data_IF_461162331975
#
_entry.id   IF_461162331975
#
_cell.length_a   1.000
_cell.length_b   1.000
_cell.length_c   1.000
_cell.angle_alpha   90.00
_cell.angle_beta   90.00
_cell.angle_gamma   90.00
#
_symmetry.space_group_name_H-M   'P 1'
#
loop_
_entity.id
_entity.type
_entity.pdbx_description
1 polymer ?
#
# COMPACT_ATOMS: atom_id res chain seq x y z
N UNK A 1 16.95 46.42 32.42
CA UNK A 1 16.06 46.81 30.64
C UNK A 1 15.71 45.15 30.55
N UNK A 2 15.14 44.34 30.69
CA UNK A 2 15.26 42.96 30.17
C UNK A 2 13.94 42.74 28.86
N UNK A 3 14.49 41.84 27.96
CA UNK A 3 13.88 41.88 26.46
C UNK A 3 13.04 40.46 26.48
N UNK A 4 12.62 40.36 27.14
CA UNK A 4 11.31 39.07 26.92
C UNK A 4 11.06 39.27 25.06
N UNK A 5 12.03 37.92 24.47
CA UNK A 5 12.04 37.47 23.21
C UNK A 5 11.04 36.60 22.63
N UNK A 6 9.87 37.12 22.18
CA UNK A 6 8.86 36.20 21.68
C UNK A 6 9.08 35.38 20.82
N UNK A 7 9.40 34.48 20.84
CA UNK A 7 9.67 33.27 20.15
C UNK A 7 8.23 32.97 18.88
N UNK A 8 7.92 33.54 18.36
CA UNK A 8 7.04 33.15 17.00
C UNK A 8 6.62 31.64 16.70
N UNK A 9 6.27 30.64 17.58
CA UNK A 9 6.30 29.19 17.07
C UNK A 9 5.30 29.48 15.81
N UNK A 10 6.40 28.49 14.45
CA UNK A 10 5.93 28.46 13.25
C UNK A 10 4.91 27.23 13.33
N UNK A 11 4.09 27.52 12.32
CA UNK A 11 2.92 26.10 12.83
C UNK A 11 3.67 25.16 11.91
N UNK A 12 4.59 24.13 12.72
CA UNK A 12 5.14 23.05 11.97
C UNK A 12 3.46 21.79 11.77
N UNK A 13 3.82 21.45 10.29
CA UNK A 13 2.98 20.60 10.44
C UNK A 13 4.29 19.38 10.95
N UNK A 14 3.25 18.11 11.74
CA UNK A 14 3.44 17.27 12.47
C UNK A 14 4.20 16.01 11.22
N UNK A 15 5.33 15.97 11.80
CA UNK A 15 6.17 14.97 11.58
C UNK A 15 6.32 14.04 11.92
N UNK A 16 5.81 12.82 12.38
CA UNK A 16 6.14 11.67 12.66
C UNK A 16 7.70 11.06 12.65
N UNK A 17 8.52 11.28 11.00
CA UNK A 17 9.77 10.77 11.52
C UNK A 17 11.04 11.22 12.43
N UNK A 18 10.93 11.95 13.02
CA UNK A 18 11.79 12.56 14.17
C UNK A 18 11.20 12.36 15.67
N UNK A 19 9.85 11.56 15.35
CA UNK A 19 9.53 11.37 16.80
C UNK A 19 9.80 10.08 17.64
N UNK A 20 9.62 9.94 18.89
CA UNK A 20 10.53 8.98 19.74
C UNK A 20 9.85 7.68 19.28
N UNK A 21 10.79 7.05 19.14
CA UNK A 21 10.45 5.24 18.65
C UNK A 21 9.93 4.25 19.69
N UNK A 22 9.10 4.63 19.74
CA UNK A 22 8.11 2.67 20.40
C UNK A 22 8.79 1.36 19.60
N UNK A 23 8.17 0.31 20.66
CA UNK A 23 8.56 -0.77 19.76
C UNK A 23 7.72 -1.41 21.20
N UNK A 24 6.90 -2.93 19.94
CA UNK A 24 6.17 -3.62 21.06
C UNK A 24 6.03 -4.97 20.02
N UNK A 25 5.85 -5.94 20.80
CA UNK A 25 5.77 -7.09 20.05
C UNK A 25 4.07 -7.69 20.51
N UNK A 26 3.84 -8.40 19.81
CA UNK A 26 2.31 -8.99 19.54
C UNK A 26 2.45 -10.34 19.04
N UNK A 27 1.79 -11.54 20.14
CA UNK A 27 1.67 -12.96 19.55
C UNK A 27 0.22 -13.19 18.27
N UNK A 28 0.70 -13.67 17.38
CA UNK A 28 -0.05 -14.14 16.38
C UNK A 28 -0.82 -15.42 16.53
N UNK A 29 -2.21 -15.78 16.89
CA UNK A 29 -2.23 -17.19 17.22
C UNK A 29 -2.54 -17.47 15.59
N UNK A 30 -2.24 -17.41 14.60
CA UNK A 30 -2.84 -17.92 13.50
C UNK A 30 -1.60 -17.48 12.14
N UNK A 31 -2.46 -18.30 10.90
CA UNK A 31 -1.36 -17.59 9.66
C UNK A 31 -1.79 -16.40 8.90
N UNK A 32 -2.74 -15.74 9.62
CA UNK A 32 -3.12 -13.90 9.03
C UNK A 32 -3.12 -13.02 10.12
N UNK A 33 -2.24 -12.35 9.49
CA UNK A 33 -2.16 -10.95 10.28
C UNK A 33 -3.48 -9.97 9.14
N UNK A 34 -4.47 -9.29 10.14
CA UNK A 34 -5.17 -7.92 9.80
C UNK A 34 -4.71 -6.73 10.58
N UNK A 35 -4.69 -5.80 9.75
CA UNK A 35 -3.70 -4.28 10.32
C UNK A 35 -5.16 -3.33 10.07
N UNK A 36 -5.78 -2.42 11.13
CA UNK A 36 -7.04 -1.89 10.93
C UNK A 36 -6.52 -0.35 11.10
N UNK A 37 -6.19 0.69 10.91
CA UNK A 37 -5.49 1.84 10.51
C UNK A 37 -6.31 2.75 10.49
N UNK A 38 -5.96 4.24 10.99
CA UNK A 38 -7.18 5.04 10.71
C UNK A 38 -6.14 6.46 9.84
N UNK A 39 -4.87 6.78 10.34
CA UNK A 39 -4.20 7.63 10.21
C UNK A 39 -2.59 7.38 10.50
N UNK A 40 -2.15 6.14 9.72
CA UNK A 40 -0.71 6.13 9.76
C UNK A 40 -0.37 5.39 8.68
N UNK A 41 1.15 5.63 8.17
CA UNK A 41 1.69 5.40 7.63
C UNK A 41 2.25 3.83 7.81
N UNK A 42 1.56 2.98 7.05
CA UNK A 42 2.11 1.08 7.37
C UNK A 42 3.53 1.06 6.26
N UNK A 43 4.61 0.52 6.86
CA UNK A 43 5.47 -0.41 6.10
C UNK A 43 5.36 -1.48 6.74
N UNK A 44 5.23 -2.67 6.09
CA UNK A 44 5.39 -4.16 6.41
C UNK A 44 6.94 -4.80 5.22
N UNK A 45 7.11 -5.75 6.36
CA UNK A 45 8.51 -6.38 5.93
C UNK A 45 8.13 -7.59 7.05
N UNK A 46 8.68 -9.06 5.88
CA UNK A 46 8.30 -10.44 6.24
C UNK A 46 10.02 -10.35 7.35
N UNK A 47 9.93 -11.14 8.37
CA UNK A 47 10.79 -11.27 8.92
C UNK A 47 10.84 -12.56 9.83
N UNK A 48 12.28 -12.85 9.90
CA UNK A 48 12.50 -14.15 11.01
C UNK A 48 12.26 -13.86 12.50
N UNK A 49 10.91 -13.68 12.67
CA UNK A 49 10.64 -13.46 14.15
C UNK A 49 8.90 -14.33 14.69
N UNK A 50 8.93 -14.58 15.74
CA UNK A 50 7.96 -15.33 16.16
C UNK A 50 6.28 -14.88 16.33
N UNK A 51 6.62 -13.52 16.89
CA UNK A 51 5.35 -12.43 17.14
C UNK A 51 5.72 -11.39 15.92
N UNK A 52 4.63 -10.51 15.96
CA UNK A 52 4.60 -9.64 14.90
C UNK A 52 5.31 -8.30 15.99
N UNK A 53 6.31 -8.28 15.36
CA UNK A 53 6.93 -6.68 15.92
C UNK A 53 6.88 -5.33 15.53
N UNK A 54 6.33 -4.56 16.12
CA UNK A 54 5.83 -3.27 15.73
C UNK A 54 6.71 -1.87 16.66
N UNK A 55 7.08 -1.31 15.48
CA UNK A 55 7.74 0.08 15.96
C UNK A 55 7.10 1.18 15.38
N UNK A 56 6.70 2.08 16.13
CA UNK A 56 5.59 3.69 15.89
C UNK A 56 6.45 4.42 16.32
N UNK A 57 6.58 5.03 15.76
CA UNK A 57 6.84 6.58 15.87
C UNK A 57 5.59 7.84 15.20
N UNK A 58 5.05 8.70 16.81
CA UNK A 58 3.86 9.34 16.54
C UNK A 58 4.15 10.50 16.88
N UNK A 59 4.00 11.50 16.15
CA UNK A 59 4.32 13.01 16.20
C UNK A 59 2.86 13.69 15.92
N UNK A 60 2.42 14.83 16.86
CA UNK A 60 1.02 15.44 16.37
C UNK A 60 1.00 16.71 17.69
N UNK A 61 -0.22 17.58 17.87
CA UNK A 61 -0.61 18.36 18.89
C UNK A 61 -1.92 18.05 18.88
N UNK A 62 -1.93 18.55 20.55
CA UNK A 62 -3.66 18.65 21.06
C UNK A 62 -3.99 19.84 21.98
N UNK A 63 -4.77 20.82 21.35
CA UNK A 63 -5.22 21.71 21.84
C UNK A 63 -5.81 22.14 23.33
N UNK A 64 -5.53 20.82 23.76
CA UNK A 64 -6.26 20.24 25.56
C UNK A 64 -6.07 18.91 25.48
N UNK A 65 -5.03 18.82 26.18
CA UNK A 65 -4.22 17.54 26.77
C UNK A 65 -2.76 17.20 26.65
N UNK A 66 -2.71 15.85 27.18
CA UNK A 66 -1.27 15.23 27.23
C UNK A 66 -0.56 14.76 26.07
N UNK A 67 -1.16 15.30 24.69
CA UNK A 67 -0.54 14.92 23.11
C UNK A 67 -1.74 13.56 22.99
N UNK A 68 -1.73 13.33 21.34
CA UNK A 68 -2.38 12.62 20.20
C UNK A 68 -2.26 11.65 21.12
N UNK A 69 -3.85 10.75 20.99
CA UNK A 69 -4.11 9.28 21.65
C UNK A 69 -3.91 8.46 20.62
N UNK A 70 -2.70 7.69 20.47
CA UNK A 70 -2.26 6.86 19.90
C UNK A 70 -1.95 5.38 20.50
N UNK A 71 -3.09 4.75 20.07
CA UNK A 71 -3.24 3.30 20.48
C UNK A 71 -2.84 2.34 19.70
N UNK A 72 -2.24 1.28 20.02
CA UNK A 72 -1.89 -0.20 19.36
C UNK A 72 -2.31 -1.14 20.11
N UNK A 73 -2.94 -2.09 19.45
CA UNK A 73 -3.42 -3.63 20.74
C UNK A 73 -4.14 -4.54 19.01
N UNK A 74 -3.85 -5.95 19.75
CA UNK A 74 -3.98 -6.90 19.00
C UNK A 74 -5.12 -8.30 20.27
N UNK A 75 -5.70 -8.46 18.49
CA UNK A 75 -6.87 -8.72 19.34
C UNK A 75 -7.32 -9.73 18.09
N UNK A 76 -7.51 -11.25 18.13
CA UNK A 76 -7.72 -12.09 17.42
C UNK A 76 -7.44 -12.06 15.90
N UNK A 77 -6.11 -11.77 15.85
CA UNK A 77 -5.31 -11.90 14.63
C UNK A 77 -5.29 -10.42 14.27
N UNK A 78 -5.90 -9.17 14.70
CA UNK A 78 -6.03 -8.39 14.00
C UNK A 78 -5.56 -6.85 14.83
N UNK A 79 -4.48 -6.19 14.62
CA UNK A 79 -3.49 -5.60 14.87
C UNK A 79 -4.36 -4.18 14.41
N UNK A 80 -4.73 -3.50 15.69
CA UNK A 80 -5.39 -2.14 15.52
C UNK A 80 -4.37 -1.19 15.86
N UNK A 81 -4.28 -0.03 14.91
CA UNK A 81 -3.74 1.27 14.83
C UNK A 81 -4.12 2.57 14.23
N UNK A 82 -4.59 3.14 15.89
CA UNK A 82 -5.39 4.39 15.72
C UNK A 82 -4.67 5.86 16.13
N UNK A 83 -4.61 6.42 15.35
CA UNK A 83 -4.34 8.11 16.03
C UNK A 83 -5.56 8.99 16.20
N UNK A 84 -6.18 9.03 17.26
CA UNK A 84 -7.43 9.36 17.48
C UNK A 84 -6.82 11.19 18.12
N UNK A 85 -7.18 12.22 17.17
CA UNK A 85 -7.27 13.65 18.15
C UNK A 85 -8.58 14.42 17.57
N UNK A 86 -9.19 14.70 18.63
CA UNK A 86 -10.52 15.65 18.98
C UNK A 86 -9.60 17.25 18.52
N UNK A 87 -10.06 17.84 17.92
CA UNK A 87 -9.20 19.44 17.06
C UNK A 87 -7.88 19.00 17.27
N UNK A 88 -7.28 18.39 16.81
CA UNK A 88 -5.65 17.97 16.77
C UNK A 88 -5.32 17.37 15.32
N UNK A 89 -3.82 17.27 14.97
CA UNK A 89 -3.34 16.65 14.43
C UNK A 89 -2.27 15.66 15.18
N UNK A 90 -2.88 14.69 14.22
CA UNK A 90 -2.14 13.56 14.60
C UNK A 90 -1.53 12.65 13.58
N UNK A 91 0.01 12.25 13.35
CA UNK A 91 0.48 11.72 12.18
C UNK A 91 1.03 10.28 12.76
N UNK A 92 1.12 9.35 12.26
CA UNK A 92 2.06 7.80 13.17
C UNK A 92 2.18 7.61 11.62
N UNK A 93 3.55 6.96 12.24
CA UNK A 93 4.00 5.73 11.51
C UNK A 93 4.66 4.79 11.83
N UNK A 94 3.92 3.08 11.42
CA UNK A 94 4.50 2.06 11.93
C UNK A 94 5.19 1.12 11.23
N UNK A 95 6.12 0.40 11.07
CA UNK A 95 7.13 -0.29 10.78
C UNK A 95 6.58 -1.27 11.59
N UNK A 96 6.10 -2.76 10.78
CA UNK A 96 5.47 -3.97 10.88
C UNK A 96 6.33 -5.29 10.78
N UNK A 97 6.99 -6.09 11.55
CA UNK A 97 7.51 -7.10 10.76
C UNK A 97 7.00 -8.28 11.23
N UNK A 98 6.16 -8.83 9.73
CA UNK A 98 5.23 -9.96 10.16
C UNK A 98 6.01 -11.10 10.03
N UNK A 99 6.00 -12.41 10.62
CA UNK A 99 6.62 -13.54 10.73
C UNK A 99 6.40 -14.25 9.52
N UNK A 100 7.46 -14.54 8.84
CA UNK A 100 7.43 -15.20 7.54
C UNK A 100 6.42 -16.15 7.75
N UNK A 101 5.72 -16.21 6.19
CA UNK A 101 4.80 -17.77 6.19
C UNK A 101 3.16 -16.90 6.49
N UNK A 102 3.19 -15.84 6.79
CA UNK A 102 1.94 -15.02 7.26
C UNK A 102 1.38 -14.37 5.81
N UNK A 103 -0.07 -14.63 5.74
CA UNK A 103 -0.90 -13.58 4.94
C UNK A 103 -1.14 -12.40 5.94
N UNK A 104 -1.34 -11.65 4.83
CA UNK A 104 -1.55 -9.51 5.60
C UNK A 104 -3.19 -9.31 4.63
N UNK A 105 -3.65 -8.63 5.63
CA UNK A 105 -4.26 -7.69 5.20
C UNK A 105 -4.43 -6.30 5.81
N UNK A 106 -4.58 -5.51 5.18
CA UNK A 106 -4.52 -3.83 5.47
C UNK A 106 -5.46 -3.31 5.41
N UNK A 107 -6.20 -2.52 6.10
CA UNK A 107 -7.03 -1.88 5.66
C UNK A 107 -6.92 -0.34 6.22
N UNK A 108 -6.40 1.02 6.15
CA UNK A 108 -6.23 2.20 6.24
C UNK A 108 -7.14 3.01 5.62
N UNK A 109 -7.17 4.26 6.37
CA UNK A 109 -8.24 5.03 6.31
C UNK A 109 -7.32 6.26 5.07
N UNK A 110 -6.39 6.76 5.63
CA UNK A 110 -5.65 8.03 5.72
C UNK A 110 -3.92 7.81 5.43
N UNK A 111 -3.62 6.73 5.53
CA UNK A 111 -2.04 6.17 5.41
C UNK A 111 -1.56 5.92 4.19
N UNK A 112 -0.53 5.90 3.56
CA UNK A 112 0.55 5.40 2.57
C UNK A 112 0.43 4.33 3.46
N UNK A 113 0.32 2.57 2.44
CA UNK A 113 0.60 1.44 2.85
C UNK A 113 1.56 0.76 2.06
N UNK A 114 2.92 0.26 2.77
CA UNK A 114 3.89 -0.36 1.93
C UNK A 114 4.33 -1.65 2.09
N UNK A 115 4.91 -2.18 1.54
CA UNK A 115 5.09 -4.09 1.59
C UNK A 115 5.97 -4.28 0.75
N UNK A 116 6.82 -4.78 1.45
CA UNK A 116 8.29 -5.69 0.28
C UNK A 116 8.62 -6.90 0.68
N UNK A 117 9.04 -7.70 -0.25
CA UNK A 117 9.69 -9.07 -0.09
C UNK A 117 8.68 -10.18 0.40
N UNK A 118 7.53 -10.02 0.10
CA UNK A 118 6.36 -11.14 0.80
C UNK A 118 6.25 -12.20 -0.50
N UNK A 119 5.91 -13.35 -0.08
CA UNK A 119 6.06 -14.69 -0.61
C UNK A 119 4.52 -15.08 -0.36
N UNK A 120 3.72 -14.72 0.49
CA UNK A 120 2.54 -15.02 0.98
C UNK A 120 1.22 -13.81 0.59
N UNK A 121 0.12 -13.90 0.31
CA UNK A 121 -0.97 -13.71 -0.25
C UNK A 121 -1.14 -12.09 0.81
N UNK A 122 -1.09 -10.82 -0.12
CA UNK A 122 -1.35 -10.02 0.06
C UNK A 122 -2.75 -8.99 -0.04
N UNK A 123 -3.18 -8.14 0.88
CA UNK A 123 -4.53 -7.56 0.66
C UNK A 123 -4.46 -6.35 1.32
N UNK A 124 -4.02 -5.15 0.52
CA UNK A 124 -3.51 -3.57 1.11
C UNK A 124 -4.86 -2.91 0.36
N UNK A 125 -5.26 -2.42 1.55
CA UNK A 125 -5.99 -0.92 1.00
C UNK A 125 -6.28 0.04 1.37
N UNK A 126 -5.72 1.32 0.79
CA UNK A 126 -5.87 2.53 1.66
C UNK A 126 -7.20 3.45 1.55
N UNK A 127 -7.88 4.00 1.57
CA UNK A 127 -8.88 4.90 1.41
C UNK A 127 -8.20 6.38 0.62
N UNK A 128 -7.35 7.15 1.55
CA UNK A 128 -6.62 8.47 1.10
C UNK A 128 -5.23 8.17 0.37
N UNK A 129 -4.40 7.07 1.04
CA UNK A 129 -3.06 6.90 0.41
C UNK A 129 -3.13 6.22 -0.42
N UNK A 130 -1.37 6.27 -0.67
CA UNK A 130 -1.32 5.19 -1.99
C UNK A 130 -0.85 3.98 -1.55
N UNK A 131 -1.15 2.93 -2.03
CA UNK A 131 -0.41 1.45 -1.69
C UNK A 131 0.64 1.00 -2.57
N UNK A 132 1.68 0.79 -2.20
CA UNK A 132 2.86 0.40 -3.05
C UNK A 132 3.73 -1.10 -2.56
N UNK A 133 3.80 -2.35 -2.95
CA UNK A 133 4.55 -3.91 -3.41
C UNK A 133 5.47 -3.57 -3.78
N UNK A 134 6.62 -3.86 -3.49
CA UNK A 134 7.87 -4.73 -4.22
C UNK A 134 8.01 -5.80 -4.16
N UNK A 135 8.95 -6.44 -4.87
CA UNK A 135 9.42 -7.72 -4.51
C UNK A 135 8.77 -8.80 -4.07
N UNK A 136 7.82 -9.11 -4.35
CA UNK A 136 6.26 -9.91 -3.61
C UNK A 136 6.45 -11.07 -4.89
N UNK A 137 6.19 -12.06 -4.66
CA UNK A 137 5.90 -13.42 -5.03
C UNK A 137 4.59 -13.85 -5.12
N UNK A 138 4.09 -13.70 -4.16
CA UNK A 138 2.54 -13.86 -3.17
C UNK A 138 1.50 -13.43 -4.42
N UNK A 139 0.01 -14.26 -3.91
CA UNK A 139 -0.82 -13.29 -4.68
C UNK A 139 -1.18 -11.99 -3.96
N UNK A 140 -1.62 -11.02 -5.23
CA UNK A 140 -1.43 -9.64 -4.76
C UNK A 140 -2.98 -9.16 -4.94
N UNK A 141 -4.05 -8.24 -3.71
CA UNK A 141 -4.93 -7.58 -3.79
C UNK A 141 -4.71 -6.70 -3.47
N UNK A 142 -4.39 -5.47 -3.89
CA UNK A 142 -4.08 -3.81 -3.70
C UNK A 142 -5.03 -2.72 -4.33
N UNK A 143 -5.52 -1.95 -3.28
CA UNK A 143 -6.87 -1.13 -3.53
C UNK A 143 -6.15 0.51 -2.89
N UNK A 144 -7.14 1.77 -3.58
CA UNK A 144 -7.22 2.60 -3.32
C UNK A 144 -7.95 3.39 -3.78
N UNK A 145 -8.58 4.78 -2.39
CA UNK A 145 -9.78 5.14 -2.98
C UNK A 145 -9.24 6.53 -4.23
N UNK A 146 -8.46 7.12 -3.42
CA UNK A 146 -8.17 8.69 -3.75
C UNK A 146 -5.75 8.42 -4.15
N UNK A 147 -5.87 7.33 -3.60
CA UNK A 147 -3.83 7.77 -4.31
C UNK A 147 -3.75 6.24 -5.53
N UNK A 148 -2.62 6.21 -5.67
CA UNK A 148 -1.91 5.74 -6.70
C UNK A 148 -1.78 4.20 -6.08
N UNK A 149 -1.46 3.16 -6.82
CA UNK A 149 -1.64 2.09 -6.53
C UNK A 149 -0.14 1.94 -7.68
N UNK A 150 0.65 1.00 -6.72
CA UNK A 150 2.27 0.59 -7.68
C UNK A 150 2.63 -0.70 -7.21
N UNK A 151 2.54 -1.51 -8.05
CA UNK A 151 3.45 -3.17 -7.98
C UNK A 151 5.01 -3.10 -8.76
N UNK A 152 6.03 -3.31 -7.96
CA UNK A 152 7.32 -3.37 -9.09
C UNK A 152 8.02 -4.55 -8.64
N UNK A 153 8.54 -5.31 -9.82
CA UNK A 153 9.29 -6.57 -9.90
C UNK A 153 8.39 -7.62 -8.81
N UNK A 154 7.19 -7.83 -9.18
CA UNK A 154 6.32 -9.06 -8.61
C UNK A 154 6.30 -9.86 -9.37
N UNK A 155 6.08 -10.94 -9.01
CA UNK A 155 6.19 -12.46 -9.57
C UNK A 155 4.68 -13.18 -8.91
N UNK A 156 4.04 -13.10 -8.57
CA UNK A 156 2.68 -13.16 -8.27
C UNK A 156 2.03 -13.82 -9.53
N UNK A 157 1.25 -14.92 -9.30
CA UNK A 157 0.38 -15.30 -10.34
C UNK A 157 -0.90 -14.88 -10.69
N UNK A 158 -1.34 -14.49 -9.21
CA UNK A 158 -2.26 -13.66 -9.90
C UNK A 158 -2.36 -12.05 -8.68
N UNK A 159 -2.94 -11.16 -9.71
CA UNK A 159 -2.24 -9.54 -9.20
C UNK A 159 -3.70 -9.16 -9.34
N UNK A 160 -4.23 -8.18 -8.55
CA UNK A 160 -5.45 -7.37 -8.70
C UNK A 160 -4.95 -5.67 -8.48
N UNK A 161 -4.85 -4.72 -9.05
CA UNK A 161 -4.77 -3.01 -8.49
C UNK A 161 -6.19 -2.71 -8.75
N UNK A 162 -6.53 -2.41 -7.64
CA UNK A 162 -6.99 -0.98 -8.44
C UNK A 162 -7.35 0.40 -8.20
N UNK A 163 -7.53 1.24 -8.52
CA UNK A 163 -8.25 3.12 -8.10
C UNK A 163 -8.91 3.73 -8.65
N UNK A 164 -9.56 4.35 -7.50
CA UNK A 164 -10.98 5.29 -7.71
C UNK A 164 -10.36 6.28 -8.79
N UNK A 165 -9.22 7.25 -7.27
CA UNK A 165 -8.44 8.66 -8.35
C UNK A 165 -7.25 8.56 -8.73
N UNK A 166 -6.75 7.52 -8.65
CA UNK A 166 -5.21 7.29 -8.84
C UNK A 166 -4.82 6.55 -9.86
N UNK A 167 -3.23 6.64 -10.48
CA UNK A 167 -2.90 5.69 -11.30
C UNK A 167 -2.65 4.49 -10.77
N UNK A 168 -2.87 3.41 -11.74
CA UNK A 168 -2.53 2.03 -11.65
C UNK A 168 -1.15 1.46 -12.33
N UNK A 169 0.05 1.77 -11.41
CA UNK A 169 1.15 1.06 -12.50
C UNK A 169 1.70 -0.11 -11.94
N UNK A 170 1.37 -1.49 -12.51
CA UNK A 170 1.77 -2.73 -12.48
C UNK A 170 3.25 -3.29 -13.60
N UNK A 171 4.46 -3.63 -12.47
CA UNK A 171 6.06 -4.15 -13.42
C UNK A 171 5.66 -5.18 -12.81
N UNK A 172 5.74 -6.20 -13.66
CA UNK A 172 6.06 -8.01 -13.35
C UNK A 172 7.56 -8.46 -14.32
N UNK A 173 8.07 -8.96 -12.61
CA UNK A 173 9.18 -10.00 -13.08
C UNK A 173 9.02 -11.32 -13.61
N UNK A 174 7.73 -11.47 -13.63
CA UNK A 174 7.92 -13.02 -14.15
C UNK A 174 5.85 -13.20 -14.23
N UNK A 175 5.86 -14.08 -15.52
CA UNK A 175 4.71 -14.25 -16.42
C UNK A 175 3.75 -14.67 -15.25
N UNK A 176 2.47 -14.15 -15.38
CA UNK A 176 1.21 -14.01 -14.25
C UNK A 176 0.18 -14.88 -14.97
N UNK A 177 -0.37 -15.64 -13.99
CA UNK A 177 -1.97 -15.66 -15.23
C UNK A 177 -3.45 -15.41 -14.86
N UNK A 178 -3.22 -14.10 -14.33
CA UNK A 178 -4.21 -13.23 -13.99
C UNK A 178 -3.48 -11.90 -13.59
N UNK A 179 -3.45 -10.98 -14.19
CA UNK A 179 -3.18 -9.45 -14.02
C UNK A 179 -4.23 -8.67 -14.49
N UNK A 180 -4.95 -7.68 -13.57
CA UNK A 180 -5.75 -6.40 -13.79
C UNK A 180 -5.78 -5.32 -13.18
N UNK A 181 -5.45 -4.64 -13.96
CA UNK A 181 -5.38 -3.10 -13.27
C UNK A 181 -6.51 -2.27 -13.87
N UNK A 182 -7.21 -1.74 -12.75
CA UNK A 182 -8.15 -0.73 -13.14
C UNK A 182 -8.35 0.33 -12.65
N UNK A 183 -8.63 1.59 -12.90
CA UNK A 183 -8.67 3.18 -12.71
C UNK A 183 -10.06 3.44 -12.78
N UNK A 184 -10.47 4.38 -12.69
CA UNK A 184 -11.82 4.96 -12.67
C UNK A 184 -10.73 6.58 -13.55
N UNK A 185 -10.61 6.91 -12.63
CA UNK A 185 -9.86 8.49 -13.16
C UNK A 185 -8.64 8.69 -13.34
N UNK A 186 -7.81 7.54 -13.85
CA UNK A 186 -6.35 7.44 -13.36
C UNK A 186 -5.47 6.70 -14.69
N UNK A 187 -4.75 7.02 -14.59
CA UNK A 187 -3.51 5.78 -15.84
C UNK A 187 -3.17 4.64 -15.29
N UNK A 188 -3.82 3.27 -16.45
CA UNK A 188 -3.07 2.39 -15.92
C UNK A 188 -2.26 2.09 -17.15
N UNK A 189 -1.23 1.38 -15.88
CA UNK A 189 0.10 1.16 -16.85
C UNK A 189 0.36 -0.23 -16.41
N UNK A 190 0.45 -1.15 -17.26
CA UNK A 190 1.30 -2.58 -17.15
C UNK A 190 2.16 -3.33 -17.60
N UNK A 191 2.97 -3.46 -17.01
CA UNK A 191 4.90 -3.98 -17.57
C UNK A 191 4.62 -5.44 -17.41
N UNK A 192 4.25 -6.15 -18.52
CA UNK A 192 4.71 -7.45 -18.92
C UNK A 192 6.25 -7.91 -19.21
N UNK A 193 6.88 -8.99 -18.55
CA UNK A 193 7.59 -9.53 -18.77
C UNK A 193 8.18 -9.60 -20.16
N UNK A 194 9.23 -9.89 -20.77
CA UNK A 194 9.80 -10.02 -22.55
C UNK A 194 9.71 -11.78 -22.67
N UNK A 195 9.74 -12.37 -21.61
CA UNK A 195 9.83 -13.51 -21.61
C UNK A 195 8.89 -14.44 -22.85
N UNK A 196 8.98 -14.49 -23.90
CA UNK A 196 8.04 -14.67 -25.10
C UNK A 196 6.99 -15.28 -24.79
N UNK A 197 6.11 -15.13 -23.74
CA UNK A 197 4.64 -15.17 -23.49
C UNK A 197 3.67 -14.16 -24.39
N UNK A 198 2.41 -14.87 -24.88
CA UNK A 198 1.44 -14.04 -25.27
C UNK A 198 0.63 -14.00 -24.34
N UNK A 199 -0.39 -12.97 -24.35
CA UNK A 199 -1.31 -12.38 -23.48
C UNK A 199 -2.83 -12.40 -24.24
N UNK A 200 -3.85 -12.81 -23.79
CA UNK A 200 -5.12 -12.63 -23.86
C UNK A 200 -5.33 -11.57 -23.13
N UNK A 201 -5.58 -10.31 -23.46
CA UNK A 201 -5.55 -8.50 -23.57
C UNK A 201 -6.68 -7.93 -24.04
N UNK A 202 -7.61 -7.37 -22.87
CA UNK A 202 -8.44 -7.18 -22.49
C UNK A 202 -7.89 -5.57 -22.36
N UNK A 203 -8.15 -4.44 -22.62
CA UNK A 203 -7.93 -3.26 -22.45
C UNK A 203 -8.67 -1.92 -23.31
N UNK A 204 -8.87 -1.17 -22.28
CA UNK A 204 -10.12 -0.47 -22.60
C UNK A 204 -9.63 0.87 -21.62
N UNK A 205 -10.19 1.72 -22.64
CA UNK A 205 -10.51 3.50 -22.17
C UNK A 205 -11.69 4.36 -22.61
N UNK A 206 -12.51 4.93 -21.99
CA UNK A 206 -13.44 5.04 -22.36
C UNK A 206 -13.56 6.90 -23.03
N UNK A 207 -12.32 7.25 -21.99
CA UNK A 207 -12.04 8.99 -22.14
C UNK A 207 -10.67 9.00 -22.31
N UNK A 208 -9.61 7.95 -23.12
CA UNK A 208 -8.23 7.68 -23.00
C UNK A 208 -7.81 6.88 -24.20
N UNK A 209 -6.22 7.31 -24.42
CA UNK A 209 -5.77 6.53 -25.36
C UNK A 209 -5.37 5.11 -25.01
N UNK A 210 -5.36 4.16 -25.75
CA UNK A 210 -5.08 2.65 -25.49
C UNK A 210 -3.92 2.27 -26.13
N UNK A 211 -2.73 1.77 -25.49
CA UNK A 211 -1.54 1.33 -26.35
C UNK A 211 -1.07 0.07 -25.66
N UNK A 212 -1.75 -0.98 -26.75
CA UNK A 212 -0.91 -2.19 -26.45
C UNK A 212 0.18 -2.59 -27.43
N UNK A 213 1.86 -2.78 -26.52
CA UNK A 213 2.56 -3.15 -27.77
C UNK A 213 3.20 -4.73 -26.83
N UNK A 214 2.35 -5.92 -26.67
CA UNK A 214 2.97 -6.73 -26.49
C UNK A 214 2.54 -7.93 -27.22
N UNK A 215 3.05 -9.32 -27.87
CA UNK A 215 2.30 -10.22 -28.02
C UNK A 215 1.66 -10.75 -27.45
N UNK A 216 -0.11 -10.17 -28.45
CA UNK A 216 -1.47 -11.07 -27.91
C UNK A 216 -1.30 -12.17 -28.63
N UNK A 217 -2.66 -13.24 -27.93
CA UNK A 217 -3.54 -14.40 -28.18
C UNK A 217 -4.49 -14.50 -27.39
N UNK A 218 -5.13 -14.53 -28.40
CA UNK A 218 -7.17 -14.12 -27.27
C UNK A 218 -7.26 -15.59 -26.53
N UNK A 219 -6.69 -16.59 -27.27
CA UNK A 219 -6.74 -18.28 -26.24
C UNK A 219 -5.44 -18.29 -25.35
N UNK A 220 -4.91 -17.52 -25.31
CA UNK A 220 -3.33 -17.57 -23.99
C UNK A 220 -4.43 -17.62 -22.20
N UNK A 221 -4.12 -18.31 -22.03
CA UNK A 221 -4.18 -18.47 -20.79
C UNK A 221 -3.68 -18.12 -19.85
N UNK A 222 -2.64 -16.75 -20.38
CA UNK A 222 -2.29 -15.57 -19.60
C UNK A 222 -3.16 -13.83 -19.88
N UNK A 223 -3.72 -13.94 -18.75
CA UNK A 223 -5.03 -13.19 -18.79
C UNK A 223 -4.59 -11.59 -18.41
N UNK A 224 -4.30 -10.63 -19.19
CA UNK A 224 -4.37 -9.09 -18.86
C UNK A 224 -5.35 -8.54 -19.09
N UNK A 225 -5.86 -7.60 -17.83
CA UNK A 225 -7.32 -6.92 -17.84
C UNK A 225 -6.86 -5.15 -17.63
N UNK A 226 -6.70 -4.72 -18.64
CA UNK A 226 -6.44 -3.15 -18.10
C UNK A 226 -6.97 -1.92 -18.31
N UNK A 227 -7.91 -1.51 -17.75
CA UNK A 227 -9.33 -0.57 -17.49
C UNK A 227 -9.22 0.85 -17.02
N UNK A 228 -9.63 1.69 -17.52
CA UNK A 228 -9.61 3.38 -17.19
C UNK A 228 -10.54 3.87 -17.50
N UNK A 229 -11.88 4.45 -17.29
CA UNK A 229 -12.93 5.40 -17.43
C UNK A 229 -12.15 6.34 -17.80
N UNK A 230 -11.21 7.47 -17.38
CA UNK A 230 -10.73 8.96 -17.54
C UNK A 230 -9.34 8.57 -18.27
N UNK A 231 -8.43 7.70 -18.46
CA UNK A 231 -7.07 7.60 -18.15
C UNK A 231 -6.43 6.83 -19.53
N UNK A 232 -5.48 7.24 -19.72
CA UNK A 232 -4.52 6.52 -20.31
C UNK A 232 -4.58 4.91 -20.39
N UNK A 233 -4.61 4.25 -21.17
CA UNK A 233 -4.03 2.31 -20.95
C UNK A 233 -3.21 2.53 -21.79
N UNK A 234 -1.79 1.58 -20.90
CA UNK A 234 -0.57 1.20 -21.28
C UNK A 234 -0.03 -0.25 -21.33
N UNK A 235 -0.42 -1.36 -22.07
CA UNK A 235 0.10 -2.54 -22.16
C UNK A 235 1.43 -3.09 -22.40
N UNK A 236 2.35 -2.68 -22.34
CA UNK A 236 3.38 -2.99 -22.80
C UNK A 236 4.89 -4.22 -21.77
N UNK A 237 5.90 -4.64 -22.89
CA UNK A 237 6.94 -5.37 -22.34
C UNK A 237 7.51 -4.40 -21.25
N UNK A 238 8.14 -4.85 -20.47
CA UNK A 238 9.26 -4.25 -19.30
C UNK A 238 10.51 -4.77 -20.46
N UNK A 239 11.34 -3.90 -20.28
CA UNK A 239 12.47 -3.19 -21.08
C UNK A 239 14.00 -4.82 -20.17
#
# INVERSE_FOLDING_TARGET
MLLLGVGLGGCGSADASEAAVEKKSFPLGGGTLTIDSDNSDIELVPADVEEVEVTRQVDGWVFLGNGPDATWRMADGTLTVKCDAVASDCVARHTVKVPRGTAVTVEDDNGSVRASGFDTPLKLRSDNGSVKVTDCTGALELGSGNGGVVAERVTGKNIVARSDNGSVRLELAAVADRVEAVSDNGRGEVRLPAAGASYAVDAKSDNGDVDVAVPTDEDSRHVVKAVSDNGKVVVRSAN
#
